data_IF_066190510057
#
_entry.id   IF_066190510057
#
_cell.length_a   1.000
_cell.length_b   1.000
_cell.length_c   1.000
_cell.angle_alpha   90.00
_cell.angle_beta   90.00
_cell.angle_gamma   90.00
#
_symmetry.space_group_name_H-M   'P 1'
#
loop_
_entity.id
_entity.type
_entity.pdbx_description
1 polymer ?
#
# COMPACT_ATOMS: atom_id res chain seq x y z
N UNK A 1 -20.01 -13.21 -36.24
CA UNK A 1 -19.23 -13.55 -34.89
C UNK A 1 -18.22 -12.54 -35.56
N UNK A 2 -18.20 -11.03 -34.73
CA UNK A 2 -17.14 -9.96 -35.00
C UNK A 2 -16.46 -10.12 -33.80
N UNK A 3 -16.70 -11.10 -32.64
CA UNK A 3 -15.72 -10.73 -32.03
C UNK A 3 -14.37 -12.29 -31.60
N UNK A 4 -14.60 -13.13 -32.65
CA UNK A 4 -14.13 -14.43 -33.08
C UNK A 4 -14.19 -15.59 -32.03
N UNK A 5 -15.77 -15.19 -31.33
CA UNK A 5 -15.62 -16.11 -30.11
C UNK A 5 -16.23 -17.53 -30.55
N UNK A 6 -16.47 -18.69 -29.61
CA UNK A 6 -16.45 -19.99 -30.22
C UNK A 6 -18.59 -19.71 -30.19
N UNK A 7 -19.12 -19.91 -31.57
CA UNK A 7 -20.26 -20.11 -31.24
C UNK A 7 -21.38 -21.09 -30.97
N UNK A 8 -20.26 -22.40 -30.54
CA UNK A 8 -21.03 -23.35 -29.61
C UNK A 8 -21.22 -23.51 -28.46
N UNK A 9 -20.09 -22.43 -27.87
CA UNK A 9 -19.64 -22.31 -26.25
C UNK A 9 -20.04 -20.77 -25.83
N UNK A 10 -20.87 -20.82 -24.73
CA UNK A 10 -21.95 -19.17 -24.06
C UNK A 10 -20.25 -18.82 -23.52
N UNK A 11 -19.57 -19.06 -23.33
CA UNK A 11 -18.32 -18.76 -22.38
C UNK A 11 -17.03 -18.96 -22.86
N UNK A 12 -16.42 -18.27 -24.05
CA UNK A 12 -15.22 -19.16 -24.79
C UNK A 12 -13.86 -19.26 -24.41
N UNK A 13 -13.54 -18.32 -23.05
CA UNK A 13 -12.54 -18.46 -22.48
C UNK A 13 -12.05 -19.21 -21.31
N UNK A 14 -13.95 -19.92 -20.45
CA UNK A 14 -14.19 -20.46 -19.32
C UNK A 14 -13.68 -20.34 -18.21
N UNK A 15 -14.18 -18.31 -17.87
CA UNK A 15 -13.64 -17.91 -16.67
C UNK A 15 -14.75 -17.60 -15.88
N UNK A 16 -16.17 -17.85 -16.16
CA UNK A 16 -17.27 -18.18 -15.37
C UNK A 16 -18.39 -16.55 -15.77
N UNK A 17 -18.12 -15.89 -16.87
CA UNK A 17 -18.66 -14.70 -17.83
C UNK A 17 -19.01 -15.83 -19.56
N UNK A 18 -20.16 -15.37 -19.48
CA UNK A 18 -20.53 -15.74 -20.87
C UNK A 18 -20.00 -14.41 -21.57
N UNK A 19 -19.34 -14.86 -22.99
CA UNK A 19 -19.35 -14.04 -23.91
C UNK A 19 -20.55 -12.85 -24.32
N UNK A 20 -21.63 -12.88 -23.96
CA UNK A 20 -22.65 -11.99 -24.08
C UNK A 20 -22.58 -11.03 -22.87
N UNK A 21 -21.98 -11.46 -22.13
CA UNK A 21 -22.06 -10.72 -20.70
C UNK A 21 -20.96 -9.98 -20.85
N UNK A 22 -19.64 -10.44 -20.66
CA UNK A 22 -18.40 -9.50 -20.98
C UNK A 22 -18.47 -8.91 -22.29
N UNK A 23 -19.33 -9.12 -23.60
CA UNK A 23 -19.23 -8.05 -24.85
C UNK A 23 -20.44 -6.99 -24.66
N UNK A 24 -21.70 -7.00 -24.30
CA UNK A 24 -22.73 -6.61 -23.80
C UNK A 24 -23.21 -5.30 -22.43
N UNK A 25 -22.38 -6.42 -20.98
CA UNK A 25 -22.12 -5.45 -20.36
C UNK A 25 -21.00 -5.01 -19.44
N UNK A 26 -19.80 -5.93 -19.35
CA UNK A 26 -18.87 -5.51 -19.30
C UNK A 26 -17.83 -4.73 -19.93
N UNK A 27 -17.91 -5.14 -21.33
CA UNK A 27 -17.27 -4.63 -22.21
C UNK A 27 -15.44 -5.05 -22.28
N UNK A 28 -15.44 -5.84 -21.57
CA UNK A 28 -14.52 -7.29 -21.44
C UNK A 28 -14.19 -8.40 -22.84
N UNK A 29 -12.83 -8.29 -22.74
CA UNK A 29 -12.24 -9.85 -23.96
C UNK A 29 -13.16 -11.09 -23.83
N UNK A 30 -14.11 -11.53 -24.41
CA UNK A 30 -14.47 -12.85 -24.58
C UNK A 30 -13.65 -13.91 -24.90
N UNK A 31 -12.47 -13.87 -24.80
CA UNK A 31 -11.05 -14.65 -25.28
C UNK A 31 -10.06 -14.52 -24.28
N UNK A 32 -10.33 -13.87 -23.68
CA UNK A 32 -9.03 -13.55 -22.36
C UNK A 32 -9.90 -13.65 -21.04
N UNK A 33 -9.84 -14.77 -20.08
CA UNK A 33 -10.16 -14.33 -18.93
C UNK A 33 -9.95 -13.48 -17.60
N UNK A 34 -8.80 -12.82 -18.24
CA UNK A 34 -8.40 -11.64 -17.40
C UNK A 34 -8.41 -10.79 -18.53
N UNK A 35 -9.26 -9.64 -18.48
CA UNK A 35 -9.14 -8.77 -19.20
C UNK A 35 -8.05 -7.66 -19.64
N UNK A 36 -7.74 -6.79 -18.19
CA UNK A 36 -7.03 -6.07 -17.48
C UNK A 36 -5.33 -6.80 -17.09
N UNK A 37 -5.26 -7.79 -16.93
CA UNK A 37 -3.94 -8.70 -16.72
C UNK A 37 -3.35 -8.72 -15.47
N UNK A 38 -4.65 -7.99 -14.13
CA UNK A 38 -4.39 -7.96 -13.10
C UNK A 38 -3.77 -9.61 -12.15
N UNK A 39 -4.66 -10.34 -12.54
CA UNK A 39 -4.25 -11.28 -12.41
C UNK A 39 -6.00 -12.08 -11.13
N UNK A 40 -6.60 -11.67 -11.46
CA UNK A 40 -8.06 -12.21 -11.61
C UNK A 40 -8.98 -12.40 -12.80
N UNK A 41 -9.55 -13.62 -12.48
CA UNK A 41 -10.62 -13.28 -14.00
C UNK A 41 -11.74 -12.44 -13.71
N UNK A 42 -12.01 -11.67 -15.01
CA UNK A 42 -13.38 -11.15 -15.12
C UNK A 42 -14.84 -11.89 -14.62
N UNK A 43 -14.76 -13.11 -14.77
CA UNK A 43 -15.75 -13.42 -13.96
C UNK A 43 -15.63 -13.95 -12.37
N UNK A 44 -13.76 -14.05 -11.77
CA UNK A 44 -13.99 -13.66 -10.19
C UNK A 44 -14.43 -12.11 -9.93
N UNK A 45 -14.03 -11.21 -10.87
CA UNK A 45 -13.83 -9.97 -10.31
C UNK A 45 -15.31 -9.73 -10.41
N UNK A 46 -16.30 -9.86 -11.38
CA UNK A 46 -17.84 -9.78 -11.13
C UNK A 46 -18.72 -10.38 -10.10
N UNK A 47 -18.51 -11.63 -10.25
CA UNK A 47 -19.47 -12.58 -9.29
C UNK A 47 -18.90 -12.63 -8.00
N UNK A 48 -17.17 -12.40 -7.83
CA UNK A 48 -16.77 -12.64 -6.49
C UNK A 48 -16.60 -11.19 -5.62
N UNK A 49 -16.06 -10.51 -5.60
CA UNK A 49 -15.29 -9.56 -5.38
C UNK A 49 -15.51 -8.30 -5.81
N UNK A 50 -16.20 -8.06 -6.64
CA UNK A 50 -16.52 -6.84 -6.92
C UNK A 50 -16.15 -5.57 -7.64
N UNK A 51 -14.68 -6.26 -7.73
CA UNK A 51 -14.21 -5.18 -8.73
C UNK A 51 -14.36 -4.91 -10.33
N UNK A 52 -13.68 -3.91 -11.35
CA UNK A 52 -14.17 -3.52 -12.13
C UNK A 52 -13.14 -4.49 -12.86
N UNK A 53 -13.38 -5.25 -14.19
CA UNK A 53 -12.60 -6.30 -14.84
C UNK A 53 -11.70 -5.37 -16.06
N UNK A 54 -11.75 -4.67 -15.92
CA UNK A 54 -11.13 -3.38 -16.99
C UNK A 54 -10.21 -2.32 -16.28
N UNK A 55 -10.34 -2.35 -15.01
CA UNK A 55 -9.18 -1.13 -13.84
C UNK A 55 -8.57 -2.41 -13.05
N UNK A 56 -7.14 -2.36 -13.20
CA UNK A 56 -6.22 -3.52 -12.68
C UNK A 56 -6.15 -3.13 -10.71
N UNK A 57 -6.46 -1.92 -10.71
CA UNK A 57 -6.71 -1.68 -9.08
C UNK A 57 -7.93 -1.02 -9.13
N UNK A 58 -8.73 -1.72 -8.49
CA UNK A 58 -10.14 -1.03 -8.46
C UNK A 58 -10.42 0.71 -7.38
N UNK A 59 -10.08 0.31 -6.27
CA UNK A 59 -9.53 1.13 -4.95
C UNK A 59 -8.63 2.31 -4.85
N UNK A 60 -7.84 2.06 -6.26
CA UNK A 60 -6.80 2.94 -6.65
C UNK A 60 -5.82 3.42 -5.25
N UNK A 61 -5.35 2.28 -4.72
CA UNK A 61 -4.35 2.31 -3.49
C UNK A 61 -2.92 1.55 -3.77
N UNK A 62 -2.52 1.53 -4.93
CA UNK A 62 -1.56 1.12 -6.00
C UNK A 62 -1.13 -0.49 -5.74
N UNK A 63 -2.07 -1.41 -5.19
CA UNK A 63 -1.90 -2.64 -5.33
C UNK A 63 -2.90 -3.09 -6.14
N UNK A 64 -2.55 -3.97 -6.63
CA UNK A 64 -3.76 -4.64 -7.67
C UNK A 64 -4.56 -5.51 -7.20
N UNK A 65 -5.83 -5.85 -7.96
CA UNK A 65 -6.88 -6.30 -6.81
C UNK A 65 -6.68 -7.86 -6.73
N UNK A 66 -5.98 -8.42 -8.19
CA UNK A 66 -5.26 -9.65 -8.40
C UNK A 66 -4.34 -10.26 -6.81
N UNK A 67 -3.35 -8.98 -6.87
CA UNK A 67 -2.43 -9.28 -5.93
C UNK A 67 -3.06 -8.85 -4.28
N UNK A 68 -4.07 -8.06 -4.39
CA UNK A 68 -4.45 -8.03 -2.76
C UNK A 68 -4.95 -9.50 -2.36
N UNK A 69 -6.10 -10.14 -3.61
CA UNK A 69 -6.77 -10.99 -3.55
C UNK A 69 -5.45 -12.55 -3.39
N UNK A 70 -4.99 -12.72 -4.05
CA UNK A 70 -3.75 -13.67 -4.37
C UNK A 70 -2.76 -13.91 -3.23
N UNK A 71 -2.62 -12.60 -3.01
CA UNK A 71 -0.49 -12.53 -2.25
C UNK A 71 -1.22 -12.20 -0.90
N UNK A 72 -1.68 -11.10 -0.32
CA UNK A 72 -2.12 -10.36 0.85
C UNK A 72 -3.32 -10.63 1.70
N UNK A 73 -4.24 -11.15 1.10
CA UNK A 73 -5.51 -11.33 1.38
C UNK A 73 -5.81 -10.25 2.08
N UNK A 74 -6.08 -8.72 1.38
CA UNK A 74 -6.48 -7.78 1.54
C UNK A 74 -8.09 -7.86 0.74
N UNK A 75 -8.47 -6.40 0.65
CA UNK A 75 -10.19 -6.25 -0.18
C UNK A 75 -9.80 -5.04 -0.92
N UNK A 76 -10.30 -6.17 -2.04
CA UNK A 76 -9.70 -5.05 -3.47
C UNK A 76 -10.83 -3.79 -3.88
N UNK A 77 -11.38 -3.70 -2.63
CA UNK A 77 -12.08 -2.60 -3.16
C UNK A 77 -12.54 -1.35 -1.77
N UNK A 78 -11.60 -1.40 -1.01
CA UNK A 78 -11.19 -0.94 0.07
C UNK A 78 -9.74 -0.53 0.49
N UNK A 79 -9.29 0.54 0.22
CA UNK A 79 -7.79 1.20 0.26
C UNK A 79 -7.20 0.81 1.46
N UNK A 80 -5.81 0.49 0.92
CA UNK A 80 -4.43 -0.06 2.34
C UNK A 80 -3.78 0.93 2.14
N UNK A 81 -3.94 2.00 2.91
CA UNK A 81 -3.04 3.15 3.00
C UNK A 81 -2.10 3.08 4.47
N UNK A 82 -1.23 3.24 4.65
CA UNK A 82 -0.56 3.66 6.30
C UNK A 82 0.31 5.21 5.73
N UNK A 83 -0.05 6.16 7.06
CA UNK A 83 -0.35 7.43 6.74
C UNK A 83 0.70 7.43 7.72
N UNK A 84 1.74 8.64 7.90
CA UNK A 84 2.48 9.32 8.64
C UNK A 84 1.95 10.43 9.00
N UNK A 85 1.73 10.96 10.34
CA UNK A 85 1.20 12.08 10.67
C UNK A 85 2.71 12.68 11.87
N UNK A 86 3.01 12.53 12.44
CA UNK A 86 4.15 12.59 13.04
C UNK A 86 5.75 11.75 12.44
N UNK A 87 6.81 12.79 12.84
CA UNK A 87 6.63 14.28 12.70
C UNK A 87 5.69 15.24 11.80
N UNK A 88 5.67 16.20 12.32
CA UNK A 88 5.19 17.43 11.64
C UNK A 88 6.21 18.07 10.88
N UNK A 89 5.93 18.45 9.75
CA UNK A 89 6.35 19.46 9.14
C UNK A 89 7.22 20.33 9.66
N UNK A 90 8.73 20.86 9.90
CA UNK A 90 9.36 21.77 10.52
C UNK A 90 9.78 21.21 12.02
N UNK A 91 8.94 20.03 12.30
CA UNK A 91 9.32 19.81 13.79
C UNK A 91 10.70 19.89 14.37
N UNK A 92 11.36 20.74 15.43
CA UNK A 92 12.39 20.67 15.74
C UNK A 92 12.50 18.76 17.12
N UNK A 93 13.36 17.69 16.92
CA UNK A 93 13.70 16.79 17.81
C UNK A 93 14.97 16.69 18.49
N UNK A 94 15.63 16.29 19.68
CA UNK A 94 16.39 16.80 20.09
C UNK A 94 16.89 15.76 20.58
N UNK A 95 18.32 15.65 20.76
CA UNK A 95 19.11 14.42 20.93
C UNK A 95 18.87 14.43 22.46
N UNK A 96 18.28 12.65 22.59
CA UNK A 96 18.45 12.51 24.16
C UNK A 96 16.80 12.32 24.84
N UNK A 97 15.94 12.91 23.77
CA UNK A 97 14.44 13.50 24.09
C UNK A 97 14.04 11.89 23.37
N UNK A 98 12.81 11.86 23.89
CA UNK A 98 11.64 10.52 24.01
C UNK A 98 10.41 11.70 22.69
N UNK A 99 10.40 10.95 21.62
CA UNK A 99 8.99 11.71 21.18
C UNK A 99 8.32 10.29 20.37
N UNK A 100 7.14 10.42 20.17
CA UNK A 100 6.14 9.85 19.30
C UNK A 100 6.40 9.66 18.59
N UNK A 101 6.48 8.72 17.14
CA UNK A 101 6.16 8.41 16.24
C UNK A 101 4.69 8.35 15.75
N UNK A 102 4.22 8.72 14.65
CA UNK A 102 2.67 8.22 15.08
C UNK A 102 1.73 8.51 13.21
N UNK A 103 1.27 7.43 12.89
CA UNK A 103 0.21 7.09 11.87
C UNK A 103 -0.93 6.80 11.74
N UNK A 104 -1.48 6.63 10.46
CA UNK A 104 -3.06 5.88 10.65
C UNK A 104 -2.97 5.27 9.50
N UNK A 105 -3.41 4.13 9.90
CA UNK A 105 -4.03 3.08 8.92
C UNK A 105 -5.17 2.60 8.73
N UNK A 106 -5.43 2.28 7.39
CA UNK A 106 -6.67 2.15 6.65
C UNK A 106 -6.23 0.73 6.02
N UNK A 107 -7.34 -0.06 5.49
CA UNK A 107 -7.62 -1.76 5.23
C UNK A 107 -6.44 -2.43 5.92
N UNK A 108 -5.87 -3.91 4.75
CA UNK A 108 -5.30 -4.88 5.43
C UNK A 108 -3.61 -4.58 5.14
N UNK A 109 -3.12 -3.41 5.99
CA UNK A 109 -2.11 -3.08 6.08
C UNK A 109 -1.04 -4.20 7.19
N UNK A 110 -1.96 -4.76 7.88
CA UNK A 110 -1.30 -6.07 8.59
C UNK A 110 -1.02 -5.52 10.27
N UNK A 111 -0.44 -6.63 10.88
CA UNK A 111 -0.37 -6.40 12.27
C UNK A 111 0.89 -5.34 12.83
N UNK A 112 1.74 -5.51 11.56
CA UNK A 112 3.00 -4.73 12.42
C UNK A 112 3.60 -4.01 11.19
N UNK A 113 4.23 -2.90 11.26
CA UNK A 113 5.02 -2.13 10.92
C UNK A 113 6.60 -1.62 11.03
N UNK A 114 7.30 -1.36 9.90
CA UNK A 114 9.04 -1.11 10.49
C UNK A 114 9.10 0.19 9.93
N UNK A 115 9.53 0.91 10.81
CA UNK A 115 10.19 2.27 10.97
C UNK A 115 11.08 2.44 10.96
N UNK A 116 12.28 3.49 9.82
CA UNK A 116 12.89 3.80 9.56
C UNK A 116 13.29 5.35 10.19
N UNK A 117 14.66 5.70 10.06
CA UNK A 117 14.91 7.32 9.77
C UNK A 117 16.17 7.18 8.71
N UNK A 118 15.28 8.43 7.67
CA UNK A 118 15.97 8.89 6.53
C UNK A 118 17.03 10.34 6.43
N UNK A 119 17.54 10.67 6.05
CA UNK A 119 17.97 11.92 5.75
C UNK A 119 18.22 12.42 4.53
N UNK A 120 17.44 13.26 3.76
CA UNK A 120 17.41 13.75 2.03
C UNK A 120 17.21 12.36 1.63
N UNK A 121 17.62 11.63 0.71
CA UNK A 121 17.61 10.39 0.24
C UNK A 121 18.27 9.16 0.36
N UNK A 122 19.24 9.59 1.79
CA UNK A 122 20.13 8.95 2.37
C UNK A 122 19.25 7.56 3.60
N UNK A 123 19.73 6.63 3.49
CA UNK A 123 19.59 5.62 4.94
C UNK A 123 19.97 6.09 5.52
N UNK A 124 19.37 6.78 7.41
CA UNK A 124 20.28 7.11 8.30
C UNK A 124 20.19 5.20 9.29
N UNK A 125 19.16 5.14 9.68
CA UNK A 125 19.23 3.72 10.49
C UNK A 125 17.47 3.32 10.62
N UNK A 126 17.50 1.99 10.84
CA UNK A 126 15.91 1.19 11.76
C UNK A 126 15.77 1.70 12.59
N UNK A 127 14.59 2.05 13.02
CA UNK A 127 14.12 2.73 15.00
C UNK A 127 13.83 1.17 15.00
N UNK A 128 12.67 0.81 14.12
CA UNK A 128 11.85 -0.33 14.63
C UNK A 128 12.11 -1.43 13.37
N UNK A 129 12.79 -2.89 13.46
CA UNK A 129 12.50 -3.43 12.37
C UNK A 129 11.27 -4.32 12.73
N UNK A 130 10.39 -4.19 13.51
CA UNK A 130 9.02 -4.53 13.91
C UNK A 130 8.34 -3.93 14.44
N UNK A 131 6.99 -3.26 14.97
CA UNK A 131 6.41 -2.75 16.10
C UNK A 131 5.22 -2.63 15.31
N UNK A 132 4.15 -3.17 16.38
CA UNK A 132 2.53 -3.33 16.73
C UNK A 132 1.84 -2.04 15.20
N UNK A 133 1.30 -1.95 14.44
CA UNK A 133 0.38 -1.26 14.32
C UNK A 133 -0.91 -0.77 15.03
N UNK A 134 -0.32 -0.01 15.90
CA UNK A 134 -0.99 0.06 16.41
C UNK A 134 -1.43 2.18 16.58
N UNK A 135 -0.66 2.73 15.59
CA UNK A 135 -1.09 4.17 15.12
C UNK A 135 0.29 4.77 15.68
N UNK A 136 1.27 4.00 16.87
CA UNK A 136 2.88 5.42 17.37
C UNK A 136 3.68 4.43 17.91
N UNK A 137 4.72 4.77 17.79
CA UNK A 137 5.57 4.49 18.44
C UNK A 137 6.67 5.06 19.10
N UNK A 138 7.05 5.22 19.87
CA UNK A 138 8.19 6.19 20.90
C UNK A 138 9.21 5.42 20.69
N UNK A 139 10.57 6.50 20.30
CA UNK A 139 11.56 6.42 19.82
C UNK A 139 12.41 7.63 20.48
N UNK A 140 13.33 7.38 21.54
CA UNK A 140 14.42 8.41 21.58
C UNK A 140 15.66 9.13 20.78
N UNK A 141 15.63 9.79 20.74
CA UNK A 141 16.89 9.96 19.74
C UNK A 141 18.31 9.78 20.12
N UNK A 142 18.99 8.49 19.52
CA UNK A 142 20.32 8.39 20.16
C UNK A 142 21.35 9.32 20.02
N UNK A 143 22.30 9.49 20.61
CA UNK A 143 23.24 10.39 20.41
C UNK A 143 24.61 10.37 19.56
N UNK A 144 24.30 9.15 18.42
CA UNK A 144 24.82 9.04 17.65
C UNK A 144 24.45 9.49 16.32
N UNK A 145 23.36 10.08 16.54
CA UNK A 145 22.25 10.87 15.50
C UNK A 145 22.85 12.15 15.03
N UNK A 146 23.60 12.59 13.70
CA UNK A 146 23.83 13.91 13.67
C UNK A 146 23.10 15.32 13.41
N UNK A 147 23.14 16.10 14.28
CA UNK A 147 22.63 17.22 14.09
C UNK A 147 22.56 17.63 12.66
N UNK A 148 21.03 18.45 12.33
CA UNK A 148 20.71 18.85 11.24
C UNK A 148 19.36 18.65 10.56
N UNK A 149 19.13 19.15 9.72
CA UNK A 149 18.12 19.30 8.71
C UNK A 149 17.86 18.16 7.78
N UNK A 150 16.52 17.71 7.00
CA UNK A 150 16.02 17.04 5.90
C UNK A 150 15.74 15.40 6.46
N UNK A 151 15.93 15.80 8.10
CA UNK A 151 15.36 13.75 8.14
C UNK A 151 13.90 14.14 7.81
N UNK A 152 13.55 12.36 7.78
CA UNK A 152 12.33 11.98 7.30
C UNK A 152 12.11 10.86 7.60
N UNK A 153 10.70 10.35 8.31
CA UNK A 153 10.60 8.93 8.97
C UNK A 153 9.76 8.10 8.06
N UNK A 154 10.25 7.37 7.51
CA UNK A 154 9.86 5.91 6.17
C UNK A 154 9.31 5.11 7.48
N UNK A 155 7.88 4.75 7.17
CA UNK A 155 7.49 3.38 7.60
C UNK A 155 6.80 2.60 6.31
N UNK A 156 6.96 0.97 6.98
CA UNK A 156 6.03 0.35 5.71
C UNK A 156 5.54 -1.23 6.38
N UNK A 157 4.55 -1.39 5.60
CA UNK A 157 4.10 -2.60 6.11
C UNK A 157 5.01 -3.77 6.27
N UNK A 158 5.03 -4.84 7.20
CA UNK A 158 5.51 -5.97 6.90
C UNK A 158 4.92 -7.33 6.08
N UNK A 159 3.40 -6.95 6.73
CA UNK A 159 3.04 -8.21 5.50
C UNK A 159 2.65 -8.13 4.19
N UNK A 160 2.44 -6.48 4.01
CA UNK A 160 2.37 -5.93 2.56
C UNK A 160 3.67 -4.60 1.98
N UNK A 161 4.93 -5.03 1.72
CA UNK A 161 5.88 -4.10 1.58
C UNK A 161 5.27 -2.81 0.90
N UNK A 162 4.70 -3.28 -0.07
CA UNK A 162 4.06 -1.68 -1.21
C UNK A 162 3.50 -0.99 -0.62
N UNK A 163 2.44 -1.22 0.82
CA UNK A 163 2.03 -0.27 1.66
C UNK A 163 2.88 0.47 2.61
N UNK A 164 3.39 1.42 2.13
CA UNK A 164 4.46 2.12 2.65
C UNK A 164 3.99 3.94 2.45
N UNK A 165 4.83 4.87 3.06
CA UNK A 165 4.90 6.39 3.72
C UNK A 165 6.43 6.42 4.22
N UNK A 166 6.99 7.43 2.93
CA UNK A 166 8.08 8.15 3.02
C UNK A 166 8.10 9.41 3.73
N UNK A 167 7.00 9.68 4.61
CA UNK A 167 6.98 10.69 4.76
C UNK A 167 7.36 12.00 4.79
N UNK A 168 5.76 12.70 3.87
CA UNK A 168 6.30 14.02 2.95
C UNK A 168 7.00 15.34 4.08
N UNK A 169 6.70 15.10 5.59
CA UNK A 169 7.15 15.68 6.45
C UNK A 169 8.59 15.87 6.86
N UNK A 170 9.56 16.58 6.35
CA UNK A 170 10.80 17.07 6.93
C UNK A 170 10.94 17.15 8.32
N UNK A 171 11.88 17.18 8.75
CA UNK A 171 12.22 17.42 10.24
C UNK A 171 13.40 17.59 10.86
N UNK A 172 14.10 18.69 11.55
CA UNK A 172 15.67 18.99 12.43
C UNK A 172 15.47 18.33 13.50
N UNK A 173 17.23 17.78 14.05
CA UNK A 173 17.53 17.20 14.63
C UNK A 173 18.61 17.95 15.45
N UNK A 174 18.53 18.82 16.62
CA UNK A 174 19.09 19.65 17.59
C UNK A 174 20.12 18.64 18.49
N UNK A 175 21.08 19.38 18.67
CA UNK A 175 21.90 18.70 20.25
C UNK A 175 20.99 19.44 21.39
N UNK A 176 21.01 18.63 22.34
CA UNK A 176 20.19 19.45 23.70
C UNK A 176 20.97 20.39 24.13
N UNK A 177 20.72 21.55 24.32
CA UNK A 177 21.51 22.63 25.29
C UNK A 177 22.22 21.96 26.72
N UNK A 178 23.03 22.04 26.84
CA UNK A 178 23.90 22.10 27.98
C UNK A 178 23.14 22.59 28.96
N UNK A 179 22.86 21.93 30.21
CA UNK A 179 22.32 23.00 31.09
C UNK A 179 23.46 23.64 31.94
#
# INVERSE_FOLDING_TARGET
>A
NTHGTNPKKADTDDDGLSDGAEVNTHGTNPKKADTDDDGLSDGDEVNVYGTDPLDRDTDNDTLLDGAEVNVYGTNPTEPDLLILVKPEDGATWKIGEKYSIRWNSIGGVGEFVRIELWRDSSFVRKIKNSTANDGKSNWKVPDDVEPGDGYHIYIQSIATPAIDDIGDNSFSVKRKRAR
#
